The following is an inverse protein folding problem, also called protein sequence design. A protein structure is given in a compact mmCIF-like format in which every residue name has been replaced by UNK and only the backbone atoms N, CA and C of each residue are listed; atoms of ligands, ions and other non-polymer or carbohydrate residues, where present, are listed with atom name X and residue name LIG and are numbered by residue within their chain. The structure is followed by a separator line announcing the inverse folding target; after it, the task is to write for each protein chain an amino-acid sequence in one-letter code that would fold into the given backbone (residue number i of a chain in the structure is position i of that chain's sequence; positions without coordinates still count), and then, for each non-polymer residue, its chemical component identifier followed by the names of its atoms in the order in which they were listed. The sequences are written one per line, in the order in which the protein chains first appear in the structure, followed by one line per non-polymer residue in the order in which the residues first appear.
data_IF_563192773424
#
_entry.id   IF_563192773424
#
_cell.length_a   1.000
_cell.length_b   1.000
_cell.length_c   1.000
_cell.angle_alpha   90.00
_cell.angle_beta   90.00
_cell.angle_gamma   90.00
#
_symmetry.space_group_name_H-M   'P 1'
#
loop_
_entity.id
_entity.type
_entity.pdbx_description
1 polymer ?
#
# COMPACT_ATOMS: atom_id res chain seq x y z
N UNK A 1 -0.34 23.42 -7.28
CA UNK A 1 -0.02 22.55 -5.87
C UNK A 1 -0.64 21.61 -6.12
N UNK A 2 0.27 20.05 -5.97
CA UNK A 2 -0.16 18.48 -6.19
C UNK A 2 -1.66 18.46 -5.03
N UNK A 3 -2.36 18.29 -4.83
CA UNK A 3 -3.49 18.31 -3.75
C UNK A 3 -3.56 16.95 -3.00
N UNK A 4 -3.17 15.85 -3.75
CA UNK A 4 -2.61 14.80 -3.75
C UNK A 4 -1.71 14.50 -2.74
N UNK A 5 -0.57 15.42 -2.49
CA UNK A 5 -0.14 15.65 -1.39
C UNK A 5 0.03 15.83 0.09
N UNK A 6 -0.23 14.54 0.31
CA UNK A 6 -1.21 14.22 1.35
C UNK A 6 -0.63 13.92 2.52
N UNK A 7 -0.99 14.26 4.01
CA UNK A 7 -0.22 13.70 5.00
C UNK A 7 -0.03 12.63 5.54
N UNK A 8 0.89 11.77 5.94
CA UNK A 8 1.29 10.46 6.69
C UNK A 8 1.02 10.12 7.97
N UNK A 9 -0.35 8.83 7.82
CA UNK A 9 -1.47 8.43 8.83
C UNK A 9 -0.64 7.46 9.49
N UNK A 10 0.46 6.94 8.86
CA UNK A 10 1.30 5.45 9.44
C UNK A 10 1.91 5.88 11.04
N UNK A 11 2.02 6.72 11.09
CA UNK A 11 3.12 7.27 12.72
C UNK A 11 1.43 7.49 13.64
N UNK A 12 0.86 8.05 13.16
CA UNK A 12 -0.64 8.31 14.29
C UNK A 12 -1.32 7.20 14.15
N UNK A 13 -0.75 5.95 13.32
CA UNK A 13 -2.16 4.99 14.08
C UNK A 13 -1.05 3.84 14.86
N UNK A 14 0.44 3.73 14.65
CA UNK A 14 0.73 2.56 14.77
C UNK A 14 1.24 3.22 16.53
N UNK A 15 1.40 4.32 16.36
CA UNK A 15 1.51 5.25 17.64
C UNK A 15 1.27 5.51 18.74
N UNK A 16 -0.09 5.10 18.51
CA UNK A 16 -1.48 5.22 19.39
C UNK A 16 -1.30 6.70 19.91
N UNK A 17 -0.75 7.62 19.13
CA UNK A 17 -0.39 9.27 19.31
C UNK A 17 -1.64 10.09 18.90
N UNK A 18 -2.53 9.45 18.53
CA UNK A 18 -3.93 10.38 18.00
C UNK A 18 -4.97 9.60 18.07
N UNK A 19 -6.27 10.18 18.36
CA UNK A 19 -7.61 8.97 18.33
C UNK A 19 -7.70 8.65 16.80
N UNK A 20 -8.32 7.56 17.21
CA UNK A 20 -8.59 6.84 15.16
C UNK A 20 -9.39 7.47 14.80
N UNK A 21 -10.35 8.41 15.65
CA UNK A 21 -11.20 8.93 14.77
C UNK A 21 -10.34 10.47 13.73
N UNK A 22 -9.46 11.15 14.55
CA UNK A 22 -8.62 12.09 13.90
C UNK A 22 -8.08 11.36 12.39
N UNK A 23 -7.20 9.97 12.74
CA UNK A 23 -6.68 9.56 11.70
C UNK A 23 -7.63 8.92 10.60
N UNK A 24 -9.16 8.49 10.33
CA UNK A 24 -10.57 7.97 9.99
C UNK A 24 -10.58 9.65 9.11
N UNK A 25 -10.70 10.23 9.57
CA UNK A 25 -11.17 12.31 9.43
C UNK A 25 -9.78 12.13 8.07
N UNK A 26 -8.54 12.23 8.28
CA UNK A 26 -7.24 12.39 7.69
C UNK A 26 -7.47 11.38 6.74
N UNK A 27 -7.82 9.82 6.44
CA UNK A 27 -7.79 9.16 5.63
C UNK A 27 -8.96 9.84 4.72
N UNK A 28 -10.53 10.17 5.21
CA UNK A 28 -11.45 10.58 4.40
C UNK A 28 -11.31 11.82 4.02
N UNK A 29 -10.62 12.76 3.93
CA UNK A 29 -9.92 13.92 3.38
C UNK A 29 -9.05 13.37 2.05
N UNK A 30 -8.13 12.42 2.41
CA UNK A 30 -7.41 12.45 1.13
C UNK A 30 -8.37 11.44 0.02
N UNK A 31 -9.06 10.92 0.36
CA UNK A 31 -10.21 10.20 -0.66
C UNK A 31 -11.21 10.95 -1.52
N UNK A 32 -11.31 12.34 -0.09
CA UNK A 32 -12.17 13.67 -0.81
C UNK A 32 -11.57 14.28 -2.14
N UNK A 33 -10.02 14.55 -1.40
CA UNK A 33 -9.68 15.10 -2.81
C UNK A 33 -9.19 14.48 -3.88
N UNK A 34 -9.05 13.07 -3.31
CA UNK A 34 -9.00 12.17 -4.41
C UNK A 34 -10.26 12.29 -5.71
N UNK A 35 -11.50 12.20 -5.19
CA UNK A 35 -13.25 12.64 -5.80
C UNK A 35 -13.04 13.92 -6.43
N UNK A 36 -12.26 15.04 -5.49
CA UNK A 36 -12.84 16.63 -6.38
C UNK A 36 -11.72 16.34 -7.41
N UNK A 37 -10.51 15.53 -7.57
CA UNK A 37 -9.78 15.84 -8.42
C UNK A 37 -10.17 14.52 -10.23
N UNK A 38 -10.80 14.41 -9.39
CA UNK A 38 -12.32 13.61 -10.92
C UNK A 38 -11.71 11.74 -10.91
N UNK A 39 -11.25 11.43 -9.75
CA UNK A 39 -10.57 9.96 -10.04
C UNK A 39 -10.84 9.19 -8.67
N UNK A 40 -10.96 7.70 -9.30
CA UNK A 40 -11.97 6.73 -8.89
C UNK A 40 -11.31 5.44 -8.26
N UNK A 41 -9.87 5.70 -8.58
CA UNK A 41 -8.89 4.77 -7.77
C UNK A 41 -7.83 5.09 -7.21
N UNK A 42 -7.55 4.96 -6.42
CA UNK A 42 -6.56 5.30 -5.09
C UNK A 42 -5.41 4.52 -5.60
N UNK A 43 -4.24 5.05 -5.77
CA UNK A 43 -2.66 4.21 -5.27
C UNK A 43 -1.54 5.05 -4.28
N UNK A 44 -1.59 3.87 -3.25
CA UNK A 44 -0.47 3.91 -2.05
C UNK A 44 0.56 3.30 -2.88
N UNK A 45 1.52 4.32 -2.52
CA UNK A 45 3.04 4.50 -2.61
C UNK A 45 3.76 3.89 -1.23
N UNK A 46 3.24 4.20 0.22
CA UNK A 46 3.39 3.77 1.28
C UNK A 46 2.56 2.90 1.92
N UNK A 47 3.59 1.51 2.06
CA UNK A 47 3.10 0.59 2.52
C UNK A 47 2.11 0.74 3.79
N UNK A 48 2.79 1.27 4.44
CA UNK A 48 1.54 1.86 6.05
C UNK A 48 0.97 2.57 5.49
N UNK A 49 0.88 3.61 4.89
CA UNK A 49 -0.26 3.92 4.34
C UNK A 49 -1.27 3.05 3.55
N UNK A 50 -1.39 2.12 2.62
CA UNK A 50 -1.56 1.13 2.14
C UNK A 50 -2.18 0.18 2.71
N UNK A 51 -1.78 -0.35 3.99
CA UNK A 51 -2.33 -1.10 5.40
C UNK A 51 -3.29 -0.35 5.98
N UNK A 52 -3.81 1.06 6.69
CA UNK A 52 -4.53 1.78 7.09
C UNK A 52 -5.37 2.44 6.46
N UNK A 53 -5.29 2.41 5.25
CA UNK A 53 -6.50 2.60 4.21
C UNK A 53 -7.37 1.40 3.99
N UNK A 54 -6.66 0.26 3.76
CA UNK A 54 -7.78 -0.66 3.72
C UNK A 54 -8.08 -1.21 5.30
N UNK A 55 -7.32 -1.17 6.10
CA UNK A 55 -7.86 -1.19 7.67
C UNK A 55 -9.17 -0.43 7.81
N UNK A 56 -9.42 0.83 7.59
CA UNK A 56 -10.43 2.06 7.41
C UNK A 56 -11.24 1.79 6.69
N UNK A 57 -11.86 1.34 5.45
CA UNK A 57 -12.02 0.91 4.70
C UNK A 57 -13.17 0.03 5.39
N UNK A 58 -12.31 -1.70 5.81
CA UNK A 58 -13.44 -2.16 6.25
C UNK A 58 -13.81 -2.14 7.55
N UNK A 59 -13.41 -1.70 8.07
CA UNK A 59 -13.88 -1.25 9.53
C UNK A 59 -15.10 -0.05 8.71
N UNK A 60 -14.99 0.62 7.91
CA UNK A 60 -16.14 1.26 7.62
C UNK A 60 -17.47 0.33 6.92
N UNK A 61 -17.31 -0.79 6.66
CA UNK A 61 -18.19 -1.40 6.18
C UNK A 61 -18.64 -2.42 7.25
N UNK A 62 -17.73 -2.49 8.25
CA UNK A 62 -17.94 -3.26 9.35
C UNK A 62 -19.14 -2.35 10.58
N UNK A 63 -18.38 -1.80 10.72
CA UNK A 63 -18.80 -0.18 11.52
C UNK A 63 -19.19 0.90 10.77
N UNK A 64 -20.60 0.93 9.77
CA UNK A 64 -21.04 2.22 9.26
C UNK A 64 -21.12 3.85 10.33
N UNK A 65 -21.21 2.98 11.39
CA UNK A 65 -21.74 4.78 12.07
C UNK A 65 -20.30 5.31 12.40
N UNK A 66 -18.79 4.37 12.24
CA UNK A 66 -17.55 5.09 12.19
C UNK A 66 -17.36 6.07 11.14
N UNK A 67 -17.75 5.19 9.88
CA UNK A 67 -17.53 6.60 8.36
C UNK A 67 -18.60 7.49 8.69
N UNK A 68 -19.52 7.57 9.20
CA UNK A 68 -20.52 8.59 9.61
C UNK A 68 -19.82 9.86 10.07
N UNK A 69 -19.07 9.54 11.51
CA UNK A 69 -18.39 10.14 11.92
C UNK A 69 -17.40 11.01 11.53
N UNK A 70 -16.71 10.07 10.65
CA UNK A 70 -15.70 10.70 9.96
C UNK A 70 -15.92 11.58 8.60
N UNK A 71 -17.11 11.32 8.18
CA UNK A 71 -17.51 12.26 7.16
C UNK A 71 -17.82 13.76 7.92
N UNK A 72 -18.96 13.40 8.84
CA UNK A 72 -18.97 14.73 9.35
C UNK A 72 -17.94 15.55 10.04
N UNK A 73 -16.46 15.11 10.78
CA UNK A 73 -15.60 15.39 11.07
C UNK A 73 -15.09 16.29 9.60
N UNK A 74 -14.95 15.30 8.95
CA UNK A 74 -14.38 15.86 7.54
C UNK A 74 -15.18 17.30 7.34
N UNK A 75 -16.36 16.99 6.61
CA UNK A 75 -17.38 17.82 6.39
C UNK A 75 -17.17 19.49 7.26
N UNK A 76 -16.81 19.47 9.04
CA UNK A 76 -17.07 20.14 9.72
C UNK A 76 -15.75 21.05 9.80
N UNK A 77 -14.49 20.48 9.24
CA UNK A 77 -13.39 20.93 9.12
C UNK A 77 -13.12 21.47 7.88
N UNK A 78 -13.42 21.08 7.13
CA UNK A 78 -12.56 21.51 5.39
C UNK A 78 -14.11 21.63 4.28
N UNK A 79 -15.11 21.48 4.50
CA UNK A 79 -16.40 21.66 3.70
C UNK A 79 -16.05 20.87 3.09
N UNK A 80 -15.37 19.74 2.66
CA UNK A 80 -15.25 18.35 1.79
C UNK A 80 -16.57 17.50 2.24
N UNK A 81 -16.49 16.42 1.04
CA UNK A 81 -17.46 15.18 0.81
C UNK A 81 -16.34 13.99 0.58
N UNK A 82 -16.53 13.07 1.21
CA UNK A 82 -16.11 12.06 1.32
C UNK A 82 -16.36 11.33 0.04
N UNK A 83 -15.13 10.53 -0.73
CA UNK A 83 -15.77 9.85 -1.79
C UNK A 83 -14.74 8.75 -1.91
N UNK A 84 -15.36 7.59 -1.16
CA UNK A 84 -14.31 6.46 -1.58
C UNK A 84 -13.80 6.18 -2.47
N UNK A 85 -12.61 5.10 -2.38
CA UNK A 85 -12.12 4.80 -3.50
C UNK A 85 -12.51 3.61 -4.04
N UNK A 86 -13.35 3.49 -5.77
CA UNK A 86 -13.61 2.20 -6.17
C UNK A 86 -12.71 0.88 -6.17
N UNK A 87 -11.26 1.64 -6.00
CA UNK A 87 -10.35 -0.04 -5.85
C UNK A 87 -8.83 0.75 -5.56
N UNK A 88 -8.61 0.56 -4.19
CA UNK A 88 -7.07 0.63 -3.56
C UNK A 88 -6.50 -0.27 -4.27
N UNK A 89 -4.93 0.33 -4.13
CA UNK A 89 -3.98 -0.65 -4.85
C UNK A 89 -2.49 -0.01 -4.49
N UNK A 90 -1.65 -1.08 -3.83
CA UNK A 90 -0.16 -0.60 -3.85
C UNK A 90 0.20 -0.32 -4.79
N UNK A 91 1.17 -0.02 -4.97
CA UNK A 91 2.27 0.64 -6.17
C UNK A 91 2.70 -0.80 -6.49
N UNK A 92 2.92 -1.41 -5.35
CA UNK A 92 4.16 -2.79 -6.17
C UNK A 92 2.77 -4.04 -6.26
N UNK A 93 1.66 -3.47 -6.26
CA UNK A 93 0.41 -4.96 -6.68
C UNK A 93 0.42 -4.14 -8.73
N UNK A 94 0.44 -2.96 -8.59
CA UNK A 94 0.30 -2.07 -10.04
C UNK A 94 1.49 -2.56 -11.06
N UNK A 95 2.90 -2.41 -10.34
CA UNK A 95 4.33 -2.92 -11.24
C UNK A 95 4.12 -4.66 -10.82
N UNK A 96 3.70 -5.13 -10.08
CA UNK A 96 3.42 -6.88 -10.27
C UNK A 96 2.64 -7.01 -11.60
N UNK A 97 1.21 -6.64 -11.44
CA UNK A 97 0.58 -6.72 -12.80
C UNK A 97 0.94 -6.26 -14.07
N UNK A 98 2.08 -5.61 -14.13
CA UNK A 98 2.54 -5.27 -15.20
C UNK A 98 3.35 -5.65 -15.65
N UNK A 99 4.18 -6.75 -14.51
CA UNK A 99 5.94 -6.70 -14.41
C UNK A 99 6.26 -7.61 -15.96
N UNK A 100 5.98 -8.42 -16.71
CA UNK A 100 6.07 -8.94 -17.82
C UNK A 100 6.57 -7.51 -19.36
N UNK A 101 5.38 -6.56 -18.66
CA UNK A 101 5.17 -5.46 -19.75
C UNK A 101 6.55 -5.24 -19.48
N UNK A 102 6.83 -4.41 -18.77
CA UNK A 102 8.02 -3.56 -18.18
C UNK A 102 8.93 -4.66 -18.24
N UNK A 103 8.75 -5.46 -17.86
CA UNK A 103 10.19 -6.50 -18.56
C UNK A 103 10.51 -6.92 -19.44
N UNK A 104 9.45 -6.52 -20.70
CA UNK A 104 9.94 -6.35 -22.20
C UNK A 104 10.69 -5.35 -22.91
N UNK A 105 10.27 -4.30 -21.90
CA UNK A 105 10.64 -2.70 -22.42
C UNK A 105 12.06 -2.58 -21.30
N UNK A 106 12.55 -3.05 -20.12
CA UNK A 106 13.60 -3.03 -19.85
C UNK A 106 15.14 -2.93 -20.54
N UNK A 107 16.00 -2.42 -20.28
CA UNK A 107 17.62 -2.28 -21.04
C UNK A 107 17.99 -2.85 -20.36
N UNK A 108 17.67 -2.94 -19.05
CA UNK A 108 19.01 -4.08 -18.36
C UNK A 108 18.29 -4.94 -17.24
N UNK A 109 18.11 -6.19 -17.67
CA UNK A 109 18.17 -7.39 -17.06
C UNK A 109 18.41 -7.36 -15.34
N UNK A 110 18.01 -8.23 -14.60
CA UNK A 110 18.69 -8.58 -13.41
C UNK A 110 19.74 -9.39 -13.24
N UNK A 111 20.72 -9.30 -14.14
CA UNK A 111 21.99 -10.60 -14.64
C UNK A 111 22.99 -9.75 -14.04
N UNK A 112 24.00 -11.05 -14.01
CA UNK A 112 25.11 -10.42 -13.48
C UNK A 112 26.19 -10.40 -15.51
N UNK A 113 26.66 -8.80 -15.54
CA UNK A 113 27.01 -8.54 -16.74
C UNK A 113 28.41 -9.07 -17.22
N UNK A 114 28.68 -9.71 -16.15
CA UNK A 114 30.49 -10.58 -16.75
C UNK A 114 29.93 -12.07 -17.29
N UNK A 115 29.58 -12.38 -16.03
CA UNK A 115 29.08 -14.09 -16.37
C UNK A 115 27.12 -14.33 -16.93
N UNK A 116 26.37 -12.70 -17.28
CA UNK A 116 25.01 -13.81 -17.76
C UNK A 116 24.14 -14.28 -16.47
N UNK A 117 24.64 -14.46 -15.57
CA UNK A 117 24.34 -15.63 -14.59
C UNK A 117 23.12 -14.52 -13.96
N UNK A 118 21.72 -14.92 -13.10
CA UNK A 118 20.88 -14.09 -12.75
C UNK A 118 21.49 -13.55 -11.16
N UNK A 119 21.16 -12.45 -11.11
CA UNK A 119 21.22 -12.06 -9.83
C UNK A 119 20.47 -12.32 -8.70
N UNK A 120 21.08 -12.66 -7.89
CA UNK A 120 20.87 -13.50 -6.30
C UNK A 120 20.18 -12.56 -5.66
N UNK A 121 18.84 -12.48 -5.35
CA UNK A 121 18.48 -11.43 -4.95
C UNK A 121 17.24 -11.76 -3.82
N UNK A 122 17.46 -10.95 -2.69
CA UNK A 122 16.56 -11.40 -1.24
C UNK A 122 15.73 -10.31 -0.84
N UNK A 123 14.31 -10.81 -0.81
CA UNK A 123 13.53 -9.98 -0.38
C UNK A 123 12.77 -9.79 0.97
N UNK A 124 12.62 -8.51 1.47
CA UNK A 124 12.30 -8.25 2.73
C UNK A 124 10.35 -7.88 2.61
N UNK A 125 9.55 -8.31 2.47
CA UNK A 125 7.81 -7.69 2.40
C UNK A 125 7.70 -7.65 3.83
N UNK A 126 7.25 -6.15 3.89
CA UNK A 126 6.45 -5.18 5.02
C UNK A 126 5.53 -6.27 5.58
N UNK A 127 5.18 -6.27 7.26
CA UNK A 127 3.70 -6.65 7.70
C UNK A 127 3.03 -6.25 7.32
N UNK A 128 2.82 -5.02 6.67
CA UNK A 128 1.56 -3.97 6.85
C UNK A 128 1.19 -4.21 5.30
N UNK A 129 2.01 -4.87 4.39
CA UNK A 129 1.26 -5.47 2.63
C UNK A 129 0.72 -7.03 3.55
N UNK A 130 1.32 -7.86 3.57
CA UNK A 130 0.92 -9.24 3.89
C UNK A 130 -0.18 -9.42 5.04
N UNK A 131 0.63 -9.25 6.29
CA UNK A 131 -0.06 -9.67 7.59
C UNK A 131 -1.03 -9.06 8.76
N UNK A 132 -1.36 -7.81 8.05
CA UNK A 132 -2.34 -6.73 8.45
C UNK A 132 -3.73 -7.26 7.68
N UNK A 133 -3.71 -7.37 6.55
CA UNK A 133 -4.67 -7.24 5.62
C UNK A 133 -4.84 -8.39 4.29
N UNK A 134 -4.72 -9.82 5.33
CA UNK A 134 -4.34 -10.47 3.85
C UNK A 134 -5.27 -10.75 2.78
N UNK A 135 -6.23 -9.89 2.54
CA UNK A 135 -7.52 -9.81 1.40
C UNK A 135 -6.74 -9.40 -0.03
N UNK A 136 -5.70 -7.87 -0.08
CA UNK A 136 -5.70 -7.28 -0.91
C UNK A 136 -3.97 -7.34 -1.35
N UNK A 137 -3.28 -8.38 -0.42
CA UNK A 137 -1.65 -8.71 -1.49
C UNK A 137 -1.79 -9.65 -1.99
N UNK A 138 -0.79 -9.61 -3.11
CA UNK A 138 -0.51 -10.77 -3.96
C UNK A 138 0.65 -11.95 -3.12
N UNK A 139 -0.13 -13.06 -3.25
CA UNK A 139 0.01 -14.21 -2.82
C UNK A 139 -0.82 -14.25 -1.14
N UNK A 140 -1.29 -13.33 -0.81
CA UNK A 140 -1.99 -13.68 0.38
C UNK A 140 -0.90 -13.52 1.42
N UNK A 141 -1.50 -13.25 2.90
CA UNK A 141 -0.66 -12.99 4.15
C UNK A 141 0.65 -13.87 4.39
N UNK A 142 0.65 -15.31 3.80
CA UNK A 142 1.55 -16.47 4.31
C UNK A 142 2.65 -16.66 3.09
N UNK A 143 2.21 -16.44 2.16
CA UNK A 143 3.29 -16.34 0.68
C UNK A 143 3.13 -15.34 0.20
N UNK A 144 3.45 -14.07 0.50
CA UNK A 144 3.23 -13.27 -0.60
C UNK A 144 4.45 -13.06 -1.47
N UNK A 145 4.28 -12.79 -3.01
CA UNK A 145 5.20 -12.76 -3.92
C UNK A 145 5.50 -11.71 -4.67
N UNK A 146 4.54 -10.64 -4.50
CA UNK A 146 4.47 -9.86 -5.27
C UNK A 146 5.94 -9.31 -5.78
N UNK A 147 7.07 -9.31 -4.39
CA UNK A 147 8.84 -8.74 -4.77
C UNK A 147 9.27 -9.97 -5.56
N UNK A 148 9.33 -11.14 -5.43
CA UNK A 148 10.05 -11.97 -6.07
C UNK A 148 9.35 -12.46 -7.45
N UNK A 149 8.25 -12.90 -7.47
CA UNK A 149 7.78 -12.61 -8.81
C UNK A 149 8.12 -11.05 -9.77
N UNK A 150 8.36 -9.88 -9.37
CA UNK A 150 9.04 -8.55 -10.20
C UNK A 150 10.37 -8.99 -10.60
N UNK A 151 11.40 -9.54 -9.36
CA UNK A 151 12.47 -9.85 -9.50
C UNK A 151 12.59 -10.92 -10.83
N UNK A 152 12.43 -11.89 -10.83
CA UNK A 152 11.82 -13.23 -11.73
C UNK A 152 12.11 -13.08 -13.03
N UNK A 153 10.73 -12.26 -13.15
CA UNK A 153 10.23 -11.94 -14.71
C UNK A 153 11.71 -10.88 -15.37
N UNK A 154 12.44 -10.24 -14.22
CA UNK A 154 13.28 -9.23 -14.67
C UNK A 154 14.22 -10.27 -14.92
N UNK A 155 14.29 -11.39 -14.69
CA UNK A 155 15.54 -12.24 -14.92
C UNK A 155 16.44 -12.58 -13.54
N UNK A 156 16.10 -11.83 -12.29
CA UNK A 156 17.09 -12.27 -11.26
C UNK A 156 16.49 -13.42 -10.46
N UNK A 157 16.97 -14.11 -9.77
CA UNK A 157 16.83 -15.37 -8.69
C UNK A 157 16.59 -14.93 -7.32
N UNK A 158 15.02 -14.95 -6.82
CA UNK A 158 14.94 -14.24 -5.47
C UNK A 158 15.26 -15.82 -4.72
N UNK A 159 16.13 -15.51 -3.58
CA UNK A 159 16.68 -16.77 -2.72
C UNK A 159 15.58 -16.61 -1.44
N UNK A 160 15.37 -17.25 -0.93
CA UNK A 160 14.46 -17.70 0.32
C UNK A 160 15.38 -17.56 1.60
N UNK A 161 15.41 -17.11 2.51
CA UNK A 161 16.07 -16.96 3.97
C UNK A 161 14.50 -17.23 4.60
N UNK A 162 14.95 -17.55 6.15
CA UNK A 162 13.61 -17.81 7.13
C UNK A 162 13.12 -16.60 7.53
N UNK A 163 14.15 -15.31 7.80
CA UNK A 163 13.37 -14.15 8.54
C UNK A 163 13.03 -13.33 6.81
N UNK A 164 12.68 -13.27 6.05
CA UNK A 164 12.18 -12.45 5.12
C UNK A 164 10.72 -12.07 5.48
N UNK A 165 9.76 -13.16 6.48
CA UNK A 165 8.36 -12.29 7.05
C UNK A 165 8.75 -12.06 8.29
N UNK A 166 9.88 -11.97 8.59
CA UNK A 166 9.90 -11.21 10.10
C UNK A 166 9.78 -9.76 10.14
N UNK A 167 8.92 -8.97 10.99
CA UNK A 167 9.39 -7.76 11.24
C UNK A 167 9.90 -6.88 11.20
N UNK A 168 10.05 -5.68 10.25
CA UNK A 168 11.59 -5.16 9.80
C UNK A 168 11.66 -4.10 10.79
N UNK A 169 11.11 -3.99 12.22
CA UNK A 169 11.19 -2.86 13.29
C UNK A 169 10.93 -2.02 13.35
N UNK A 170 10.08 -1.52 12.31
CA UNK A 170 9.18 0.25 12.45
C UNK A 170 8.04 0.18 13.60
N UNK A 171 8.69 1.03 14.23
CA UNK A 171 7.56 1.38 14.86
C UNK A 171 7.59 1.24 16.53
N UNK A 172 8.75 0.63 16.73
CA UNK A 172 9.29 0.32 17.79
C UNK A 172 10.61 1.18 18.54
#
# INVERSE_FOLDING_TARGET
DDPLHTSCTGIGYHADIVPLETIMTVVARQFALMGEAGYENFISSCITSFGIYTEILATWEEFPETEERAREALYKATGRTLVKPKNLAHTSDVVFHHREAIAARARHRLVNVLTGEPLRVVEHIGCHYAKIFPKSGVGGSEFPYVLSGMVESWGGQCVDYPERRHCCGFGF
#
